data_IF_938073191303
#
_entry.id   IF_938073191303
#
_cell.length_a   1.000
_cell.length_b   1.000
_cell.length_c   1.000
_cell.angle_alpha   90.00
_cell.angle_beta   90.00
_cell.angle_gamma   90.00
#
_symmetry.space_group_name_H-M   'P 1'
#
loop_
_entity.id
_entity.type
_entity.pdbx_description
1 polymer ?
#
# COMPACT_ATOMS: atom_id res chain seq x y z
N UNK A 1 6.15 -7.36 4.35
CA UNK A 1 6.50 -6.28 4.05
C UNK A 1 7.98 -5.85 4.48
N UNK A 2 8.41 -4.27 4.09
CA UNK A 2 9.88 -4.07 4.78
C UNK A 2 10.09 -2.91 5.25
N UNK A 3 10.45 -2.56 6.73
CA UNK A 3 10.39 -1.06 7.40
C UNK A 3 11.22 0.04 6.41
N UNK A 4 11.73 -0.55 5.37
CA UNK A 4 12.40 0.65 4.57
C UNK A 4 11.47 1.44 3.90
N UNK A 5 9.92 1.02 4.17
CA UNK A 5 9.15 1.74 3.84
C UNK A 5 8.39 2.86 4.90
N UNK A 6 8.42 3.96 5.09
CA UNK A 6 8.12 4.54 6.22
C UNK A 6 6.53 4.29 6.45
N UNK A 7 5.84 4.24 5.42
CA UNK A 7 4.21 4.10 6.20
C UNK A 7 4.33 2.81 6.74
N UNK A 8 5.15 1.73 7.15
CA UNK A 8 5.17 0.82 7.66
C UNK A 8 5.67 1.11 9.44
N UNK A 9 6.93 1.96 9.04
CA UNK A 9 7.50 2.49 10.19
C UNK A 9 5.96 3.14 11.40
N UNK A 10 5.29 4.21 10.60
CA UNK A 10 4.28 4.96 11.46
C UNK A 10 3.24 3.90 11.70
N UNK A 11 2.69 2.78 11.09
CA UNK A 11 1.80 2.02 11.67
C UNK A 11 2.37 1.60 12.41
N UNK A 12 3.79 0.86 12.69
CA UNK A 12 4.63 -0.02 13.58
C UNK A 12 4.63 1.01 15.43
N UNK A 13 5.26 2.59 14.97
CA UNK A 13 4.96 2.86 15.86
C UNK A 13 4.21 3.54 16.71
N UNK A 14 2.47 4.04 15.97
CA UNK A 14 1.51 3.83 16.32
C UNK A 14 0.52 2.49 17.26
N UNK A 15 1.04 1.79 16.80
CA UNK A 15 1.27 0.32 17.71
C UNK A 15 2.10 0.04 18.96
N UNK A 16 3.24 0.33 18.46
CA UNK A 16 4.47 0.25 19.41
C UNK A 16 4.10 0.80 20.94
N UNK A 17 3.79 1.94 20.43
CA UNK A 17 3.37 3.65 21.74
C UNK A 17 2.05 3.00 22.99
N UNK A 18 1.38 2.30 21.97
CA UNK A 18 -0.19 2.14 22.75
C UNK A 18 0.30 0.69 23.73
N UNK A 19 0.96 -0.45 23.06
CA UNK A 19 1.07 -1.73 23.38
C UNK A 19 2.33 -1.41 24.71
N UNK A 20 3.20 -0.61 24.43
CA UNK A 20 4.17 -0.50 25.71
C UNK A 20 3.60 0.58 26.57
N UNK A 21 2.90 1.50 26.36
CA UNK A 21 2.37 2.30 27.73
C UNK A 21 0.79 1.25 28.45
N UNK A 22 0.85 0.16 28.07
CA UNK A 22 -0.11 -0.63 28.70
C UNK A 22 0.95 -1.74 29.75
N UNK A 23 2.09 -1.95 29.37
CA UNK A 23 2.81 -2.41 30.13
C UNK A 23 3.80 -4.13 29.22
N UNK A 24 2.95 -4.23 28.15
CA UNK A 24 3.07 -5.19 27.01
C UNK A 24 4.76 -5.06 26.20
N UNK A 25 4.71 -5.91 25.55
CA UNK A 25 6.17 -6.10 24.70
C UNK A 25 5.72 -6.36 23.11
N UNK A 26 5.84 -5.35 22.22
CA UNK A 26 5.80 -5.17 20.13
C UNK A 26 7.26 -5.92 20.44
N UNK A 27 6.69 -7.15 19.98
CA UNK A 27 8.41 -7.53 18.88
C UNK A 27 8.18 -7.33 17.27
N UNK A 28 8.85 -7.02 16.79
CA UNK A 28 8.94 -6.23 15.46
C UNK A 28 9.77 -7.01 14.52
N UNK A 29 9.65 -7.86 13.62
CA UNK A 29 10.22 -8.56 12.63
C UNK A 29 9.99 -7.96 11.29
N UNK A 30 10.87 -7.79 10.45
CA UNK A 30 11.05 -7.73 9.01
C UNK A 30 11.79 -8.32 8.19
N UNK A 31 10.90 -9.16 7.12
CA UNK A 31 10.75 -9.73 6.58
C UNK A 31 11.72 -9.53 4.98
N UNK A 32 12.32 -8.43 4.87
CA UNK A 32 12.51 -7.42 3.70
C UNK A 32 12.04 -7.98 2.16
N UNK A 33 10.91 -8.17 2.58
CA UNK A 33 10.05 -8.89 0.82
C UNK A 33 10.58 -9.75 1.23
N UNK A 34 10.83 -10.58 1.67
CA UNK A 34 11.18 -12.28 1.31
C UNK A 34 10.22 -12.76 2.25
N UNK A 35 9.62 -13.48 1.25
CA UNK A 35 7.88 -14.37 2.01
C UNK A 35 8.22 -15.83 2.56
N UNK A 36 9.51 -16.20 2.57
CA UNK A 36 9.90 -17.66 2.95
C UNK A 36 10.58 -17.06 4.26
N UNK A 37 11.52 -16.09 4.23
CA UNK A 37 11.77 -15.34 5.32
C UNK A 37 10.72 -15.05 6.57
N UNK A 38 9.75 -14.83 5.54
CA UNK A 38 8.38 -14.44 6.53
C UNK A 38 7.86 -15.36 7.22
N UNK A 39 7.95 -16.32 6.52
CA UNK A 39 7.08 -17.77 6.83
C UNK A 39 7.55 -18.40 8.63
N UNK A 40 9.12 -17.93 8.18
CA UNK A 40 10.10 -18.43 9.08
C UNK A 40 9.70 -17.77 10.52
N UNK A 41 9.75 -16.10 10.30
CA UNK A 41 9.46 -15.47 11.93
C UNK A 41 7.94 -15.78 12.47
N UNK A 42 7.01 -16.12 11.62
CA UNK A 42 5.90 -16.66 11.65
C UNK A 42 6.01 -17.46 12.81
N UNK A 43 6.71 -19.08 12.40
CA UNK A 43 6.53 -20.00 13.00
C UNK A 43 7.81 -19.73 14.01
N UNK A 44 8.92 -19.06 14.23
CA UNK A 44 9.52 -18.70 15.13
C UNK A 44 8.50 -17.51 16.34
N UNK A 45 7.63 -17.29 16.06
CA UNK A 45 6.62 -16.10 16.92
C UNK A 45 5.48 -17.57 17.53
N UNK A 46 5.03 -18.43 16.50
CA UNK A 46 4.35 -19.47 16.71
C UNK A 46 5.34 -20.42 17.88
N UNK A 47 6.80 -20.85 18.22
CA UNK A 47 7.32 -21.38 19.14
C UNK A 47 7.48 -20.71 20.29
N UNK A 48 7.72 -19.01 20.21
CA UNK A 48 8.11 -18.42 21.37
C UNK A 48 6.47 -18.65 22.22
N UNK A 49 5.38 -18.42 21.36
CA UNK A 49 3.81 -18.88 22.08
C UNK A 49 3.39 -17.18 22.39
N UNK A 50 3.69 -16.14 21.46
CA UNK A 50 2.98 -14.89 21.51
C UNK A 50 1.24 -14.97 22.04
N UNK A 51 1.34 -14.04 22.49
CA UNK A 51 -0.38 -13.79 22.30
C UNK A 51 -1.06 -13.58 21.08
N UNK A 52 -0.55 -12.73 19.95
CA UNK A 52 -1.19 -12.50 18.79
C UNK A 52 0.13 -11.83 18.08
N UNK A 53 -0.11 -12.38 16.99
CA UNK A 53 0.59 -11.73 15.75
C UNK A 53 -0.13 -11.21 14.80
N UNK A 54 0.60 -9.94 14.60
CA UNK A 54 0.05 -9.17 13.68
C UNK A 54 0.88 -8.85 12.47
N UNK A 55 -0.58 -9.66 11.27
CA UNK A 55 0.63 -9.96 9.81
C UNK A 55 0.01 -8.87 9.13
N UNK A 56 1.52 -8.29 7.98
CA UNK A 56 1.80 -7.28 6.87
C UNK A 56 2.26 -8.51 5.96
N UNK A 57 1.32 -9.10 5.20
CA UNK A 57 1.65 -10.43 3.97
C UNK A 57 2.88 -9.96 2.65
N UNK A 58 3.86 -10.16 2.79
CA UNK A 58 4.64 -10.10 1.78
C UNK A 58 4.11 -10.59 0.40
N UNK A 59 3.94 -12.13 0.14
CA UNK A 59 2.86 -12.77 -0.55
C UNK A 59 1.40 -13.13 0.11
N UNK A 60 0.29 -12.37 0.11
CA UNK A 60 -1.08 -12.58 0.34
C UNK A 60 -1.55 -13.87 0.05
N UNK A 61 -0.98 -14.84 -0.62
CA UNK A 61 -1.26 -16.43 -0.65
C UNK A 61 -0.26 -17.21 -0.27
N UNK A 62 1.15 -17.06 -0.23
CA UNK A 62 1.71 -17.79 -0.32
C UNK A 62 1.86 -18.02 1.77
N UNK A 63 1.45 -17.08 2.40
CA UNK A 63 1.52 -16.85 3.92
C UNK A 63 0.38 -17.61 4.47
N UNK A 64 -0.14 -18.22 3.95
CA UNK A 64 -1.64 -19.17 4.07
C UNK A 64 -1.20 -20.16 4.67
N UNK A 65 -0.20 -21.16 4.65
CA UNK A 65 0.67 -22.29 5.66
C UNK A 65 1.41 -21.96 6.59
N UNK A 66 1.88 -20.97 6.83
CA UNK A 66 2.25 -20.54 8.44
C UNK A 66 0.90 -20.01 9.36
N UNK A 67 0.43 -19.61 8.58
CA UNK A 67 -1.47 -18.94 9.11
C UNK A 67 -2.21 -19.82 9.83
N UNK A 68 -2.14 -21.06 9.16
CA UNK A 68 -3.11 -22.40 9.24
C UNK A 68 -1.79 -23.00 10.77
N UNK A 69 -0.70 -23.00 10.89
CA UNK A 69 0.23 -23.36 11.92
C UNK A 69 -0.22 -22.31 12.99
N UNK A 70 -0.44 -21.41 12.97
CA UNK A 70 -0.60 -20.53 14.00
C UNK A 70 -2.05 -20.33 14.41
N UNK A 71 -3.24 -20.72 13.55
CA UNK A 71 -4.30 -20.82 13.87
C UNK A 71 -4.38 -22.12 14.50
N UNK A 72 -3.57 -23.20 14.30
CA UNK A 72 -3.66 -24.67 14.84
C UNK A 72 -3.22 -24.40 16.34
N UNK A 73 -1.98 -23.36 16.44
CA UNK A 73 -1.49 -23.19 17.87
C UNK A 73 -2.17 -22.52 18.78
N UNK A 74 -3.71 -21.81 18.21
CA UNK A 74 -4.54 -21.37 18.87
C UNK A 74 -3.91 -19.69 19.06
N UNK A 75 -3.07 -18.92 17.96
CA UNK A 75 -2.73 -17.77 18.31
C UNK A 75 -3.61 -17.17 17.27
N UNK A 76 -3.89 -16.19 17.89
CA UNK A 76 -4.90 -14.96 17.14
C UNK A 76 -3.64 -14.41 16.40
N UNK A 77 -4.59 -14.18 15.01
CA UNK A 77 -3.70 -13.43 14.02
C UNK A 77 -4.85 -12.05 13.34
N UNK A 78 -4.11 -11.24 12.97
CA UNK A 78 -4.39 -9.98 12.86
C UNK A 78 -3.86 -9.55 11.20
N UNK A 79 -4.54 -9.27 10.08
CA UNK A 79 -3.76 -8.59 8.79
C UNK A 79 -4.12 -7.42 9.10
N UNK A 80 -2.75 -6.34 8.57
CA UNK A 80 -2.47 -5.54 8.88
C UNK A 80 -2.67 -4.90 7.61
N UNK A 81 -3.08 -3.64 6.88
CA UNK A 81 -2.62 -3.08 5.51
C UNK A 81 -3.30 -3.77 4.24
N UNK A 82 -2.87 -5.27 4.33
CA UNK A 82 -2.70 -5.84 3.41
C UNK A 82 -3.89 -7.35 3.60
N UNK A 83 -5.18 -7.38 2.77
CA UNK A 83 -5.93 -8.90 3.10
C UNK A 83 -4.51 -10.12 2.75
N UNK A 84 -5.09 -11.17 3.01
CA UNK A 84 -4.33 -12.50 2.90
C UNK A 84 -5.69 -13.20 2.10
N UNK A 85 -5.29 -14.45 1.46
CA UNK A 85 -6.20 -15.45 0.74
C UNK A 85 -7.57 -15.76 0.72
N UNK A 86 -6.80 -16.15 2.31
CA UNK A 86 -8.10 -17.42 2.95
C UNK A 86 -8.01 -16.34 4.50
N UNK A 87 -9.20 -15.59 4.29
CA UNK A 87 -9.50 -14.89 5.12
C UNK A 87 -9.81 -15.29 6.89
N UNK A 88 -10.05 -16.78 6.68
CA UNK A 88 -10.85 -17.31 7.53
C UNK A 88 -9.70 -17.69 8.52
N UNK A 89 -8.46 -17.46 8.16
CA UNK A 89 -6.93 -18.25 9.03
C UNK A 89 -6.93 -16.87 9.91
N UNK A 90 -7.50 -15.37 9.58
CA UNK A 90 -7.30 -14.44 10.55
C UNK A 90 -8.41 -14.17 11.58
N UNK A 91 -8.58 -13.43 12.70
CA UNK A 91 -9.49 -13.16 13.26
C UNK A 91 -9.89 -11.61 13.46
N UNK A 92 -9.30 -11.25 12.58
CA UNK A 92 -9.58 -9.43 12.58
C UNK A 92 -8.30 -9.39 11.27
N UNK A 93 -8.93 -7.81 10.44
CA UNK A 93 -8.32 -7.37 9.43
C UNK A 93 -8.66 -6.14 9.18
N UNK A 94 -7.65 -4.86 9.44
CA UNK A 94 -7.70 -3.78 9.02
C UNK A 94 -7.08 -3.29 8.00
N UNK A 95 -7.05 -2.40 6.96
CA UNK A 95 -7.16 -2.16 5.62
C UNK A 95 -7.61 -0.98 5.25
N UNK A 96 -6.93 -0.77 4.53
CA UNK A 96 -7.44 0.55 3.58
C UNK A 96 -8.44 0.70 2.37
N UNK A 97 -9.12 1.54 2.18
CA UNK A 97 -9.78 1.03 0.99
C UNK A 97 -9.15 1.25 0.01
N UNK A 98 -8.31 -0.10 -0.93
CA UNK A 98 -7.24 0.16 -1.69
C UNK A 98 -8.26 0.17 -2.98
N UNK A 99 -9.47 -0.21 -3.25
CA UNK A 99 -10.05 -0.54 -4.57
C UNK A 99 -10.45 0.93 -5.10
N UNK A 100 -10.98 1.86 -4.06
CA UNK A 100 -11.56 3.35 -3.76
C UNK A 100 -10.68 4.30 -3.79
N UNK A 101 -9.02 3.73 -3.63
CA UNK A 101 -7.56 4.58 -3.67
C UNK A 101 -7.48 4.66 -5.36
N UNK A 102 -8.11 4.03 -6.18
CA UNK A 102 -7.48 4.01 -7.25
C UNK A 102 -8.65 4.26 -8.12
N UNK A 103 -9.83 3.99 -7.61
CA UNK A 103 -10.79 4.66 -8.40
C UNK A 103 -11.05 6.25 -8.15
N UNK A 104 -10.27 6.86 -6.79
CA UNK A 104 -10.45 8.01 -6.88
C UNK A 104 -9.10 8.82 -7.78
N UNK A 105 -8.12 8.20 -8.09
CA UNK A 105 -7.11 8.63 -9.00
C UNK A 105 -7.74 8.67 -10.76
N UNK A 106 -8.52 7.52 -11.05
CA UNK A 106 -9.18 7.19 -12.21
C UNK A 106 -10.18 8.55 -12.31
N UNK A 107 -10.98 8.72 -11.46
CA UNK A 107 -12.05 10.17 -11.58
C UNK A 107 -11.22 10.99 -11.79
N UNK A 108 -10.40 11.73 -10.94
CA UNK A 108 -9.24 12.49 -11.29
C UNK A 108 -8.69 12.60 -12.64
N UNK A 109 -7.70 11.79 -13.41
CA UNK A 109 -7.98 11.60 -14.48
C UNK A 109 -8.82 12.03 -15.55
N UNK A 110 -10.03 11.48 -15.92
CA UNK A 110 -11.13 11.72 -16.51
C UNK A 110 -11.49 12.73 -16.28
N UNK A 111 -11.57 13.85 -15.48
CA UNK A 111 -11.71 15.10 -15.58
C UNK A 111 -10.31 16.13 -16.11
N UNK A 112 -9.42 15.24 -16.08
CA UNK A 112 -7.88 16.22 -17.51
C UNK A 112 -7.68 15.89 -18.06
N UNK A 113 -8.10 14.37 -18.96
CA UNK A 113 -7.90 14.42 -19.99
C UNK A 113 -8.96 12.75 -21.09
N UNK A 114 -9.06 12.83 -21.74
CA UNK A 114 -10.81 12.13 -22.68
C UNK A 114 -10.26 10.92 -22.63
N UNK A 115 -8.74 10.33 -23.45
CA UNK A 115 -8.32 9.73 -23.42
C UNK A 115 -6.63 9.36 -23.25
N UNK A 116 -6.01 8.38 -23.22
CA UNK A 116 -4.42 8.03 -22.54
C UNK A 116 -3.62 6.98 -22.96
N UNK A 117 -2.87 7.21 -23.04
CA UNK A 117 -1.55 6.08 -22.89
C UNK A 117 -1.02 5.64 -21.45
N UNK A 118 -1.53 4.76 -20.60
CA UNK A 118 -1.07 4.17 -19.86
C UNK A 118 -0.20 3.41 -19.21
N UNK A 119 0.86 3.77 -18.32
CA UNK A 119 2.09 2.64 -17.79
C UNK A 119 1.59 2.10 -16.62
N UNK A 120 1.44 1.32 -16.04
CA UNK A 120 1.07 0.62 -14.92
C UNK A 120 2.36 0.00 -14.18
N UNK A 121 2.53 1.06 -13.21
CA UNK A 121 3.54 -0.07 -12.13
C UNK A 121 2.91 -1.14 -11.09
N UNK A 122 2.99 -2.31 -10.83
CA UNK A 122 2.03 -3.15 -10.26
C UNK A 122 3.03 -3.83 -9.19
N UNK A 123 2.27 -4.91 -8.51
CA UNK A 123 2.83 -5.95 -7.56
C UNK A 123 1.55 -6.87 -6.82
N UNK A 124 1.92 -8.09 -8.03
CA UNK A 124 0.93 -9.11 -8.24
C UNK A 124 0.70 -10.12 -7.04
N UNK A 125 1.65 -9.45 -6.14
CA UNK A 125 2.09 -10.49 -4.89
C UNK A 125 1.44 -9.57 -3.58
N UNK A 126 1.22 -8.82 -3.49
CA UNK A 126 0.36 -7.54 -2.92
C UNK A 126 -1.28 -7.12 -3.15
N UNK A 127 -2.18 -7.64 -1.94
CA UNK A 127 -3.47 -7.57 -2.32
C UNK A 127 -3.84 -6.35 -2.40
N UNK A 128 -3.57 -5.10 -1.53
CA UNK A 128 -3.55 -3.95 -1.72
C UNK A 128 -3.08 -3.00 -3.08
N UNK A 129 -1.94 -3.58 -3.23
CA UNK A 129 -1.23 -3.30 -4.54
C UNK A 129 -2.83 -3.70 -5.79
N UNK A 130 -2.76 -5.17 -5.86
CA UNK A 130 -3.84 -5.17 -7.24
C UNK A 130 -5.14 -4.51 -6.96
N UNK A 131 -5.68 -4.50 -5.60
CA UNK A 131 -7.33 -3.48 -5.78
C UNK A 131 -7.04 -2.50 -5.72
N UNK A 132 -5.90 -1.27 -5.96
CA UNK A 132 -5.88 0.30 -6.67
C UNK A 132 -5.53 0.08 -8.27
N UNK A 133 -4.71 -0.95 -8.72
CA UNK A 133 -4.81 -1.13 -9.96
C UNK A 133 -6.01 -1.27 -10.66
N UNK A 134 -6.67 -2.46 -9.78
CA UNK A 134 -7.99 -2.97 -10.28
C UNK A 134 -9.13 -1.65 -10.49
N UNK A 135 -8.89 -1.33 -9.53
CA UNK A 135 -10.34 0.27 -8.52
C UNK A 135 -9.91 1.20 -9.64
N UNK A 136 -8.59 1.78 -10.03
CA UNK A 136 -8.24 2.30 -11.38
C UNK A 136 -9.18 1.90 -12.64
N UNK A 137 -8.22 0.68 -13.24
CA UNK A 137 -8.82 0.06 -14.95
C UNK A 137 -10.28 0.08 -14.39
N UNK A 138 -10.82 -0.54 -13.74
CA UNK A 138 -12.15 -0.72 -13.55
C UNK A 138 -13.17 0.51 -13.56
N UNK A 139 -12.90 1.53 -12.80
CA UNK A 139 -13.27 3.09 -12.93
C UNK A 139 -13.42 3.42 -14.08
N UNK A 140 -12.22 3.02 -15.48
CA UNK A 140 -12.31 3.94 -16.73
C UNK A 140 -13.05 3.11 -17.49
N UNK A 141 -12.85 1.55 -16.77
CA UNK A 141 -13.55 0.56 -18.32
C UNK A 141 -15.13 1.26 -17.79
N UNK A 142 -15.89 1.18 -16.59
CA UNK A 142 -17.15 1.74 -16.40
C UNK A 142 -17.98 2.93 -16.67
N UNK A 143 -17.06 3.63 -17.15
CA UNK A 143 -16.83 5.43 -17.68
C UNK A 143 -16.75 5.42 -19.22
N UNK A 144 -16.61 3.98 -19.76
CA UNK A 144 -16.07 3.77 -21.41
C UNK A 144 -14.82 5.11 -21.71
N UNK A 145 -14.04 5.04 -20.72
CA UNK A 145 -13.01 6.10 -20.76
C UNK A 145 -12.14 5.27 -21.16
N UNK A 146 -11.81 5.63 -23.23
CA UNK A 146 -10.73 4.78 -23.68
C UNK A 146 -9.00 4.91 -23.01
N UNK A 147 -8.37 3.94 -23.36
CA UNK A 147 -6.99 3.92 -23.14
C UNK A 147 -5.94 3.21 -23.44
N UNK A 148 -5.02 3.09 -24.18
CA UNK A 148 -4.08 2.02 -24.18
C UNK A 148 -3.05 1.60 -23.07
N UNK A 149 -3.51 0.32 -23.24
CA UNK A 149 -2.15 -0.29 -21.50
C UNK A 149 -0.44 -0.37 -22.44
N UNK A 150 0.17 0.91 -22.08
CA UNK A 150 1.72 0.39 -22.68
C UNK A 150 2.32 -0.87 -21.60
N UNK A 151 2.25 -0.94 -20.77
CA UNK A 151 2.15 -2.40 -19.70
C UNK A 151 2.10 -2.33 -18.88
N UNK A 152 2.07 -3.51 -17.67
CA UNK A 152 1.94 -3.32 -16.64
C UNK A 152 3.34 -3.96 -16.17
N UNK A 153 3.85 -3.30 -15.13
CA UNK A 153 5.40 -3.39 -14.63
C UNK A 153 5.62 -4.02 -13.06
N UNK A 154 6.16 -5.12 -13.21
CA UNK A 154 6.05 -5.62 -11.84
C UNK A 154 7.44 -4.72 -10.64
N UNK A 155 7.44 -4.23 -9.98
CA UNK A 155 8.31 -3.14 -9.53
C UNK A 155 8.20 -3.30 -8.09
N UNK A 156 7.90 -4.12 -7.37
CA UNK A 156 8.01 -4.92 -5.53
C UNK A 156 7.55 -3.11 -4.63
N UNK A 157 6.57 -2.31 -5.01
CA UNK A 157 6.47 -0.93 -4.77
C UNK A 157 8.02 0.03 -4.05
N UNK A 158 8.75 -0.31 -4.62
CA UNK A 158 10.24 0.12 -4.41
C UNK A 158 10.46 1.21 -5.28
N UNK A 159 11.15 2.57 -5.08
CA UNK A 159 11.55 3.63 -5.64
C UNK A 159 12.95 2.41 -6.82
N UNK A 160 13.60 2.14 -5.60
CA UNK A 160 15.14 1.51 -6.47
C UNK A 160 14.77 0.67 -7.28
N UNK A 161 13.61 0.29 -7.42
CA UNK A 161 13.60 -1.45 -8.22
C UNK A 161 12.33 -0.83 -9.46
N UNK A 162 11.44 0.63 -9.28
CA UNK A 162 10.71 0.69 -10.32
C UNK A 162 11.22 2.21 -11.45
N UNK A 163 12.41 2.85 -10.74
CA UNK A 163 13.17 3.78 -11.40
C UNK A 163 13.85 2.99 -12.83
N UNK A 164 15.10 1.66 -12.81
CA UNK A 164 15.21 1.63 -14.02
C UNK A 164 14.60 0.65 -14.73
N UNK A 165 13.51 0.42 -13.96
CA UNK A 165 12.34 -0.22 -15.00
C UNK A 165 11.70 0.60 -15.59
N UNK A 166 11.34 1.67 -15.13
CA UNK A 166 10.51 2.48 -16.15
C UNK A 166 11.36 2.98 -17.19
N UNK A 167 12.76 3.39 -16.77
CA UNK A 167 14.19 4.30 -17.94
C UNK A 167 14.09 3.15 -18.85
N UNK A 168 14.16 1.75 -18.77
CA UNK A 168 13.93 0.42 -19.69
C UNK A 168 12.73 0.30 -20.65
N UNK A 169 11.31 1.06 -20.19
CA UNK A 169 10.31 1.43 -20.98
C UNK A 169 10.58 2.71 -22.27
N UNK A 170 11.29 3.16 -21.29
CA UNK A 170 11.72 4.69 -21.98
C UNK A 170 12.28 4.62 -23.19
N UNK A 171 13.25 3.35 -22.94
CA UNK A 171 13.96 3.18 -24.02
C UNK A 171 13.28 2.67 -25.51
N UNK A 172 12.45 2.09 -25.16
CA UNK A 172 11.69 1.03 -26.12
C UNK A 172 10.19 2.75 -27.18
N UNK A 173 9.59 3.15 -26.11
CA UNK A 173 8.50 3.92 -26.31
C UNK A 173 8.86 5.17 -25.38
N UNK A 174 8.45 6.11 -26.14
CA UNK A 174 8.28 7.66 -25.01
C UNK A 174 6.88 8.66 -25.21
N UNK A 175 6.39 7.51 -25.95
CA UNK A 175 4.24 7.57 -26.23
C UNK A 175 3.72 6.85 -25.10
N UNK A 176 3.57 8.13 -23.81
CA UNK A 176 2.92 8.04 -22.33
C UNK A 176 2.80 8.87 -21.96
N UNK A 177 1.38 9.18 -21.80
CA UNK A 177 0.52 9.70 -21.28
C UNK A 177 0.55 10.27 -19.75
N UNK A 178 0.13 8.41 -19.18
CA UNK A 178 0.05 8.40 -17.75
C UNK A 178 0.95 7.45 -17.38
N UNK A 179 1.44 7.57 -15.65
CA UNK A 179 1.65 6.31 -14.89
C UNK A 179 0.79 6.18 -13.92
N UNK A 180 0.67 5.53 -13.53
CA UNK A 180 -0.63 4.61 -11.95
C UNK A 180 0.55 3.86 -11.39
N UNK A 181 1.43 4.12 -10.82
CA UNK A 181 2.28 3.24 -9.66
C UNK A 181 1.30 2.84 -8.31
N UNK A 182 1.45 1.49 -8.15
CA UNK A 182 0.35 1.17 -6.99
C UNK A 182 0.60 1.63 -5.67
N UNK A 183 2.04 2.41 -5.49
CA UNK A 183 2.53 3.33 -4.00
C UNK A 183 3.17 4.23 -4.32
N UNK A 184 3.27 5.75 -3.96
CA UNK A 184 3.94 7.22 -3.89
C UNK A 184 5.75 6.32 -4.23
N UNK A 185 6.30 5.09 -3.12
CA UNK A 185 7.75 5.02 -3.90
C UNK A 185 8.14 4.74 -4.98
N UNK A 186 7.17 3.64 -5.68
CA UNK A 186 6.98 3.37 -7.21
C UNK A 186 6.73 4.77 -7.83
N UNK A 187 6.05 5.69 -7.63
CA UNK A 187 5.94 7.04 -8.21
C UNK A 187 7.02 7.61 -8.19
N UNK A 188 7.17 7.65 -7.28
CA UNK A 188 9.20 8.49 -7.29
C UNK A 188 10.03 7.96 -8.05
N UNK A 189 10.20 6.81 -8.04
CA UNK A 189 10.57 5.83 -8.98
C UNK A 189 10.46 6.38 -10.52
N UNK A 190 9.38 6.22 -10.97
CA UNK A 190 9.04 6.47 -12.46
C UNK A 190 9.52 8.09 -12.78
N UNK A 191 9.26 8.75 -11.51
CA UNK A 191 8.97 10.35 -11.76
C UNK A 191 10.38 10.45 -11.95
N UNK A 192 11.67 10.10 -11.24
CA UNK A 192 13.03 10.33 -11.91
C UNK A 192 13.63 9.87 -12.99
N UNK A 193 12.83 8.64 -13.39
CA UNK A 193 13.39 8.07 -14.56
C UNK A 193 12.69 9.08 -15.96
N UNK A 194 11.27 9.87 -15.52
CA UNK A 194 10.52 10.49 -16.54
C UNK A 194 11.55 12.01 -16.58
N UNK A 195 11.91 12.28 -15.20
CA UNK A 195 12.90 13.46 -14.82
C UNK A 195 14.34 13.61 -15.85
N UNK A 196 14.68 12.58 -15.82
CA UNK A 196 15.77 12.42 -16.40
C UNK A 196 16.12 11.98 -18.26
N UNK A 197 14.77 11.62 -18.55
CA UNK A 197 14.60 12.16 -20.06
C UNK A 197 13.79 13.53 -20.85
N UNK A 198 13.14 14.20 -19.59
CA UNK A 198 12.48 15.42 -19.89
C UNK A 198 11.70 15.68 -20.39
N UNK A 199 10.71 14.20 -19.52
CA UNK A 199 9.01 13.78 -19.90
C UNK A 199 8.08 14.15 -18.55
N UNK A 200 8.71 14.61 -17.51
CA UNK A 200 8.19 14.80 -16.52
C UNK A 200 6.89 15.69 -16.14
N UNK A 201 7.01 16.60 -16.84
CA UNK A 201 5.82 18.25 -17.40
C UNK A 201 5.14 17.76 -17.73
N UNK A 202 5.18 16.72 -19.23
CA UNK A 202 4.12 15.44 -19.87
C UNK A 202 3.05 14.80 -19.52
N UNK A 203 3.87 13.99 -18.58
CA UNK A 203 3.39 12.80 -17.95
C UNK A 203 2.75 12.74 -16.92
N UNK A 204 1.52 12.03 -16.29
CA UNK A 204 -0.02 12.53 -15.26
C UNK A 204 1.09 11.42 -14.46
N UNK A 205 1.18 11.30 -13.15
CA UNK A 205 1.84 10.50 -12.35
C UNK A 205 0.82 10.48 -11.13
N UNK A 206 0.61 9.57 -10.84
CA UNK A 206 -0.58 9.03 -9.80
C UNK A 206 0.32 8.04 -8.80
N UNK A 207 0.01 7.73 -7.42
CA UNK A 207 0.70 6.89 -6.38
C UNK A 207 -0.84 7.09 -5.57
N UNK A 208 -0.31 6.23 -5.00
CA UNK A 208 -1.33 6.02 -3.54
C UNK A 208 0.04 5.93 -2.73
N UNK A 209 -0.60 6.50 -0.86
CA UNK A 209 -0.10 6.12 0.47
C UNK A 209 -0.41 7.90 1.28
N UNK A 210 -0.10 8.97 0.28
CA UNK A 210 -0.06 10.42 0.82
C UNK A 210 1.35 10.29 1.34
N UNK A 211 2.34 9.70 1.27
CA UNK A 211 3.51 10.16 1.84
C UNK A 211 4.00 11.59 1.57
N UNK A 212 4.85 12.52 2.92
CA UNK A 212 5.39 13.46 2.68
C UNK A 212 6.17 14.02 1.18
N UNK A 213 6.80 13.00 0.77
CA UNK A 213 7.23 13.10 -0.67
C UNK A 213 6.45 13.54 -1.59
N UNK A 214 5.26 12.65 -1.55
CA UNK A 214 4.33 13.35 -2.92
C UNK A 214 3.68 14.04 -2.57
N UNK A 215 3.30 14.60 -1.10
CA UNK A 215 2.43 15.64 -1.10
C UNK A 215 3.28 16.82 -1.69
N UNK A 216 4.74 16.96 -1.11
CA UNK A 216 5.91 17.85 -1.86
C UNK A 216 5.84 18.04 -3.69
N UNK A 217 5.71 16.56 -4.03
CA UNK A 217 5.90 16.93 -5.36
C UNK A 217 4.39 17.26 -5.87
N UNK A 218 3.31 17.20 -5.50
CA UNK A 218 1.80 17.41 -5.64
C UNK A 218 2.14 18.83 -5.43
N UNK A 219 2.71 19.87 -3.93
CA UNK A 219 2.70 21.19 -4.26
C UNK A 219 3.40 22.05 -5.23
N UNK A 220 4.35 21.08 -5.63
CA UNK A 220 5.65 21.72 -6.53
C UNK A 220 4.90 21.46 -8.23
N UNK A 221 3.75 20.89 -8.61
CA UNK A 221 3.01 20.45 -9.68
C UNK A 221 3.93 19.44 -10.25
N UNK A 222 4.41 18.60 -9.91
CA UNK A 222 5.21 17.60 -10.40
C UNK A 222 4.41 16.27 -10.45
N UNK A 223 3.85 16.06 -9.64
CA UNK A 223 2.94 14.76 -9.42
C UNK A 223 1.48 15.48 -9.58
N UNK A 224 0.43 14.60 -10.29
CA UNK A 224 -0.86 15.01 -10.27
C UNK A 224 -1.48 14.25 -8.90
N UNK A 225 -1.64 13.33 -8.07
CA UNK A 225 -2.31 13.06 -6.85
C UNK A 225 -2.14 11.96 -6.59
N UNK A 226 -1.73 11.32 -5.03
CA UNK A 226 -2.14 10.38 -4.64
C UNK A 226 -3.15 10.32 -3.61
N UNK A 227 -3.65 9.21 -3.22
CA UNK A 227 -4.53 8.16 -2.60
C UNK A 227 -4.37 7.64 -1.33
N UNK A 228 -4.49 9.03 -0.47
CA UNK A 228 -3.76 8.77 0.44
C UNK A 228 -4.15 8.09 1.62
N UNK A 229 -3.45 7.18 2.02
CA UNK A 229 -4.22 6.08 3.32
C UNK A 229 -3.87 6.70 4.49
N UNK A 230 -4.28 6.40 5.76
CA UNK A 230 -4.05 7.01 7.45
C UNK A 230 -3.29 5.91 7.59
N UNK A 231 -1.65 5.70 8.28
CA UNK A 231 -1.00 4.86 8.88
C UNK A 231 -1.44 4.97 10.17
N UNK A 232 -1.68 5.84 11.22
CA UNK A 232 -2.05 6.10 12.08
C UNK A 232 -3.57 5.42 12.83
N UNK A 233 -4.63 5.48 11.95
CA UNK A 233 -5.24 5.36 11.67
C UNK A 233 -5.54 3.42 12.04
N UNK A 234 -4.94 2.81 11.08
CA UNK A 234 -4.27 1.82 10.68
C UNK A 234 -3.98 1.03 12.18
N UNK A 235 -2.90 2.27 12.12
CA UNK A 235 -2.27 1.47 13.73
C UNK A 235 -3.03 1.73 14.84
N UNK A 236 -3.65 2.21 15.13
CA UNK A 236 -4.66 2.59 16.14
C UNK A 236 -5.99 1.92 16.42
N UNK A 237 -6.70 1.41 14.77
CA UNK A 237 -7.44 0.24 14.97
C UNK A 237 -7.19 -0.70 15.04
N UNK A 238 -5.89 -1.38 14.69
CA UNK A 238 -5.06 -2.73 14.66
C UNK A 238 -5.17 -3.09 16.27
N UNK A 239 -4.68 -1.90 17.40
CA UNK A 239 -4.14 -2.21 18.32
C UNK A 239 -5.48 -2.22 19.16
N UNK A 240 -6.64 -1.46 18.98
CA UNK A 240 -7.71 -1.57 19.74
C UNK A 240 -8.64 -3.09 19.28
N UNK A 241 -8.43 -3.67 18.15
CA UNK A 241 -9.07 -4.99 17.80
C UNK A 241 -8.10 -6.13 18.38
N UNK A 242 -6.87 -5.87 18.31
CA UNK A 242 -6.00 -6.48 19.34
C UNK A 242 -6.53 -6.75 20.62
N UNK A 243 -6.73 -5.67 21.82
CA UNK A 243 -6.59 -5.51 23.40
C UNK A 243 -8.36 -6.68 22.94
N UNK A 244 -8.90 -6.14 22.52
CA UNK A 244 -10.75 -6.91 22.13
C UNK A 244 -10.19 -7.76 21.94
N UNK A 245 -9.68 -9.00 21.13
CA UNK A 245 -9.47 -10.46 20.62
C UNK A 245 -8.44 -10.82 22.23
N UNK A 246 -7.80 -10.27 22.53
CA UNK A 246 -7.01 -11.12 23.92
C UNK A 246 -8.12 -11.00 24.91
N UNK A 247 -9.12 -9.91 24.65
CA UNK A 247 -9.91 -10.23 26.75
C UNK A 247 -11.09 -10.86 25.85
N UNK A 248 -10.70 -11.85 25.02
CA UNK A 248 -12.44 -12.33 24.17
C UNK A 248 -13.44 -11.78 24.27
N UNK A 249 -13.30 -10.32 23.77
CA UNK A 249 -14.42 -9.35 23.41
C UNK A 249 -14.65 -9.88 21.49
N UNK A 250 -16.38 -9.59 21.57
CA UNK A 250 -15.96 -9.46 19.87
C UNK A 250 -15.60 -8.35 18.96
N UNK A 251 -15.33 -8.61 17.89
CA UNK A 251 -14.48 -8.06 17.23
C UNK A 251 -15.31 -7.53 15.71
N UNK A 252 -15.26 -6.76 14.89
CA UNK A 252 -15.92 -6.63 13.56
C UNK A 252 -15.00 -7.69 12.80
N UNK A 253 -14.71 -8.67 11.92
CA UNK A 253 -13.53 -9.14 11.48
C UNK A 253 -13.46 -8.37 10.27
N UNK A 254 -13.59 -7.18 9.58
CA UNK A 254 -12.79 -6.39 9.06
C UNK A 254 -13.19 -4.86 9.24
N UNK A 255 -11.80 -4.07 9.73
CA UNK A 255 -12.13 -2.41 9.72
C UNK A 255 -11.60 -1.98 8.20
N UNK A 256 -12.05 -1.51 7.45
CA UNK A 256 -11.78 -0.52 6.51
C UNK A 256 -11.24 0.87 6.57
N UNK A 257 -10.12 1.09 6.52
CA UNK A 257 -9.91 2.64 6.96
C UNK A 257 -10.26 3.73 5.33
N UNK A 258 -11.20 4.28 5.64
CA UNK A 258 -11.19 5.55 4.39
C UNK A 258 -9.76 6.26 3.81
N UNK A 259 -9.99 6.04 2.56
CA UNK A 259 -8.96 7.30 2.10
C UNK A 259 -9.02 8.18 1.11
N UNK A 260 -8.18 9.47 0.82
CA UNK A 260 -8.56 10.66 0.33
C UNK A 260 -7.65 10.67 -0.99
N UNK A 261 -7.99 11.32 -1.77
CA UNK A 261 -7.46 11.93 -2.96
C UNK A 261 -6.94 13.06 -2.36
N UNK A 262 -5.20 13.31 -2.72
CA UNK A 262 -4.82 14.73 -2.38
C UNK A 262 -4.15 14.93 -3.73
N UNK A 263 -4.49 16.04 -4.11
CA UNK A 263 -4.64 16.78 -5.51
C UNK A 263 -3.66 18.09 -5.27
N UNK A 264 -3.62 19.45 -6.64
CA UNK A 264 -2.92 20.19 -5.77
C UNK A 264 -3.78 20.92 -5.11
N UNK A 265 -5.17 20.65 -5.45
CA UNK A 265 -6.39 21.69 -5.20
C UNK A 265 -6.61 21.81 -3.75
N UNK A 266 -6.38 20.83 -2.92
CA UNK A 266 -6.20 20.71 -1.56
C UNK A 266 -4.61 19.94 -0.73
N UNK A 267 -3.94 19.95 -1.48
CA UNK A 267 -2.96 19.26 -1.12
C UNK A 267 -2.16 20.30 0.85
N UNK A 268 -2.59 21.84 0.29
CA UNK A 268 -2.49 22.53 1.48
C UNK A 268 -3.00 22.46 2.93
N UNK A 269 -3.95 21.50 2.57
CA UNK A 269 -5.08 21.10 3.39
C UNK A 269 -4.33 20.17 4.68
N UNK A 270 -2.77 19.84 3.68
CA UNK A 270 -2.19 18.91 4.76
C UNK A 270 -1.09 19.47 4.95
N UNK A 271 -0.27 18.51 6.19
CA UNK A 271 1.13 18.60 6.42
C UNK A 271 2.42 17.81 5.27
N UNK A 272 2.93 18.80 5.33
CA UNK A 272 3.86 18.44 3.65
C UNK A 272 4.79 17.01 4.39
N UNK A 273 5.30 17.48 5.54
CA UNK A 273 6.16 16.62 6.04
C UNK A 273 5.64 15.36 7.37
N UNK A 274 4.50 15.53 6.98
CA UNK A 274 3.83 14.55 8.35
C UNK A 274 2.67 13.82 7.44
N UNK A 275 2.70 12.40 8.23
CA UNK A 275 1.69 11.58 7.69
C UNK A 275 -0.01 11.54 8.58
N UNK A 276 -0.93 11.70 7.60
CA UNK A 276 -2.60 11.92 8.03
C UNK A 276 -2.61 10.27 8.51
#
# INVERSE_FOLDING_TARGET
MTMNNPYFEVINEEIKAVVENKGDVLETRDSAMDAEVQSEQVEGFIDEKVDCILINAVDWKAIGSSLKKAKKAGIPVIAVDTLVYDQSLVDGIVVSDNYEAGAQCAKDLMKRKKKGKILFLVQSENKSAIDRIKGFKETLEKAGWNYENIGDIECKGQLEVSQPLVENVLTKTKDIDVVVALNDPSAMGAMAALDAEHMLSDVLVYGADGSPEAKTMIYKNRMMATAAQSPRITGKKTVEMLYKILAGKPVESQYIVPVRLITRDNVEDYSLSGWQ
#
